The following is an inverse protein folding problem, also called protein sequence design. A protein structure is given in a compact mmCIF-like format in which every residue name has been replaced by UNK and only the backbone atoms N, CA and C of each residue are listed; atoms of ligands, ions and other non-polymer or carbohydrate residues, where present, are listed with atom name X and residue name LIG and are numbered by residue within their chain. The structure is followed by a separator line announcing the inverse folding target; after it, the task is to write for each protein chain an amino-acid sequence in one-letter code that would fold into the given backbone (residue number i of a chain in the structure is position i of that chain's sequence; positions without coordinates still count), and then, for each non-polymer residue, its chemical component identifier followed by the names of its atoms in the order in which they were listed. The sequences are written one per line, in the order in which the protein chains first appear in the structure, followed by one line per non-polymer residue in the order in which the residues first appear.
data_IF_037374522644
#
_entry.id   IF_037374522644
#
_cell.length_a   1.000
_cell.length_b   1.000
_cell.length_c   1.000
_cell.angle_alpha   90.00
_cell.angle_beta   90.00
_cell.angle_gamma   90.00
#
_symmetry.space_group_name_H-M   'P 1'
#
loop_
_entity.id
_entity.type
_entity.pdbx_description
1 polymer ?
#
# COMPACT_ATOMS: atom_id res chain seq x y z
N UNK A 1 -54.56 27.57 57.29
CA UNK A 1 -54.17 27.52 55.40
C UNK A 1 -55.29 28.38 55.32
N UNK A 2 -54.91 29.95 54.80
CA UNK A 2 -55.87 30.62 54.63
C UNK A 2 -55.68 30.78 52.94
N UNK A 3 -56.60 29.78 51.86
CA UNK A 3 -56.86 30.23 50.69
C UNK A 3 -57.24 31.33 49.96
N UNK A 4 -55.36 31.89 49.70
CA UNK A 4 -55.31 33.64 49.09
C UNK A 4 -56.73 33.33 48.10
N UNK A 5 -57.35 33.88 48.17
CA UNK A 5 -58.42 34.34 47.28
C UNK A 5 -57.77 34.63 45.66
N UNK A 6 -58.52 33.77 45.35
CA UNK A 6 -57.90 34.14 43.48
C UNK A 6 -58.40 35.89 43.48
N UNK A 7 -57.56 36.25 43.35
CA UNK A 7 -57.64 37.74 42.23
C UNK A 7 -58.59 37.51 41.17
N UNK A 8 -60.03 37.69 40.96
CA UNK A 8 -60.44 37.55 39.87
C UNK A 8 -61.07 38.99 39.45
N UNK A 9 -60.22 39.87 39.85
CA UNK A 9 -60.66 41.68 39.38
C UNK A 9 -59.95 41.64 37.55
N UNK A 10 -59.42 40.68 36.88
CA UNK A 10 -58.94 40.91 35.11
C UNK A 10 -60.85 39.68 35.19
N UNK A 11 -61.52 39.56 35.54
CA UNK A 11 -62.61 38.28 34.54
C UNK A 11 -63.41 39.59 34.50
N UNK A 12 -64.59 39.61 33.57
CA UNK A 12 -65.63 40.18 32.86
C UNK A 12 -66.14 39.92 33.87
N UNK A 13 -67.66 40.86 34.58
CA UNK A 13 -68.46 40.54 35.49
C UNK A 13 -69.87 40.06 34.62
N UNK A 14 -70.03 39.77 33.31
CA UNK A 14 -70.84 39.53 32.54
C UNK A 14 -70.44 38.06 32.13
N UNK A 15 -71.28 37.12 32.37
CA UNK A 15 -71.33 35.91 32.39
C UNK A 15 -71.10 35.39 30.69
N UNK A 16 -72.04 36.20 29.55
CA UNK A 16 -71.39 36.18 28.08
C UNK A 16 -70.11 36.26 27.97
N UNK A 17 -69.67 37.56 28.38
CA UNK A 17 -68.45 37.96 28.32
C UNK A 17 -67.02 37.03 29.46
N UNK A 18 -67.62 36.21 30.12
CA UNK A 18 -66.22 35.77 30.75
C UNK A 18 -66.81 34.01 29.71
N UNK A 19 -67.65 33.93 29.04
CA UNK A 19 -67.53 32.55 28.31
C UNK A 19 -66.84 33.25 26.67
N UNK A 20 -67.15 34.22 26.09
CA UNK A 20 -66.48 34.68 25.20
C UNK A 20 -65.04 34.69 25.70
N UNK A 21 -64.52 35.07 26.71
CA UNK A 21 -63.02 35.39 27.02
C UNK A 21 -62.54 33.70 26.76
N UNK A 22 -63.28 33.07 27.82
CA UNK A 22 -63.38 31.63 27.48
C UNK A 22 -62.39 30.52 26.08
N UNK A 23 -63.42 30.89 25.32
CA UNK A 23 -63.03 31.08 24.32
C UNK A 23 -62.13 31.28 23.49
N UNK A 24 -61.80 32.64 23.63
CA UNK A 24 -60.63 33.74 22.95
C UNK A 24 -59.39 32.90 23.55
N UNK A 25 -59.61 32.26 24.88
CA UNK A 25 -58.47 31.86 25.26
C UNK A 25 -58.03 30.58 24.48
N UNK A 26 -59.06 29.67 25.31
CA UNK A 26 -58.78 28.20 24.26
C UNK A 26 -58.46 28.69 22.49
N UNK A 27 -58.94 29.13 21.70
CA UNK A 27 -58.53 29.61 20.66
C UNK A 27 -57.33 30.07 20.07
N UNK A 28 -56.85 30.74 21.01
CA UNK A 28 -55.39 31.61 21.21
C UNK A 28 -54.73 30.03 21.16
N UNK A 29 -54.86 29.30 22.18
CA UNK A 29 -53.83 28.57 22.70
C UNK A 29 -54.06 27.08 21.57
N UNK A 30 -54.84 26.90 21.03
CA UNK A 30 -55.04 25.95 19.68
C UNK A 30 -54.42 26.72 18.50
N UNK A 31 -54.39 28.06 18.18
CA UNK A 31 -53.51 28.85 17.00
C UNK A 31 -52.21 29.02 17.95
N UNK A 32 -51.54 28.66 18.82
CA UNK A 32 -50.73 28.90 19.26
C UNK A 32 -49.53 27.71 19.12
N UNK A 33 -50.51 26.38 19.48
CA UNK A 33 -50.35 25.14 19.07
C UNK A 33 -49.92 24.51 17.78
N UNK A 34 -50.86 25.01 17.35
CA UNK A 34 -50.32 25.03 15.23
C UNK A 34 -49.44 25.17 15.29
N UNK A 35 -49.30 26.86 14.99
CA UNK A 35 -48.19 27.54 14.70
C UNK A 35 -46.63 27.26 15.31
N UNK A 36 -46.49 26.32 16.22
CA UNK A 36 -45.61 25.70 16.75
C UNK A 36 -45.45 24.47 16.24
N UNK A 37 -46.21 23.35 16.20
CA UNK A 37 -46.24 22.26 15.14
C UNK A 37 -45.71 22.80 13.93
N UNK A 38 -46.29 23.93 12.99
CA UNK A 38 -46.26 23.99 11.91
C UNK A 38 -44.57 24.51 11.52
N UNK A 39 -44.19 24.74 12.49
CA UNK A 39 -42.80 25.88 12.67
C UNK A 39 -41.62 24.40 13.13
N UNK A 40 -41.88 23.30 13.85
CA UNK A 40 -41.33 21.97 14.01
C UNK A 40 -41.32 21.03 12.62
N UNK A 41 -42.54 20.86 11.97
CA UNK A 41 -42.33 20.46 10.78
C UNK A 41 -41.58 21.02 9.79
N UNK A 42 -42.05 22.02 9.80
CA UNK A 42 -40.58 23.22 8.73
C UNK A 42 -39.06 22.72 8.51
N UNK A 43 -39.03 22.72 10.28
CA UNK A 43 -37.69 22.32 10.41
C UNK A 43 -36.93 21.32 10.39
N UNK A 44 -37.81 20.23 10.92
CA UNK A 44 -37.87 18.42 10.62
C UNK A 44 -37.73 18.60 8.95
N UNK A 45 -38.27 19.34 8.19
CA UNK A 45 -37.99 19.05 6.59
C UNK A 45 -37.12 19.63 6.25
N UNK A 46 -36.57 20.93 6.76
CA UNK A 46 -35.74 21.39 6.00
C UNK A 46 -34.32 20.34 6.16
N UNK A 47 -33.86 19.91 7.35
CA UNK A 47 -33.29 19.12 8.18
C UNK A 47 -32.93 17.62 7.52
N UNK A 48 -34.55 17.28 6.85
CA UNK A 48 -34.52 15.93 6.28
C UNK A 48 -34.01 16.08 4.97
N UNK A 49 -33.77 17.41 3.96
CA UNK A 49 -33.33 17.89 2.92
C UNK A 49 -32.14 17.75 2.98
N UNK A 50 -31.58 18.57 4.03
CA UNK A 50 -29.95 18.75 4.15
C UNK A 50 -29.81 17.42 3.97
N UNK A 51 -30.11 15.95 4.91
CA UNK A 51 -29.37 15.22 4.89
C UNK A 51 -29.55 14.49 3.69
N UNK A 52 -30.74 14.14 2.79
CA UNK A 52 -30.50 14.27 1.75
C UNK A 52 -29.64 14.31 0.65
N UNK A 53 -29.28 15.82 0.64
CA UNK A 53 -28.27 15.91 -0.08
C UNK A 53 -26.86 15.60 0.36
N UNK A 54 -26.67 15.35 1.72
CA UNK A 54 -25.34 15.15 2.35
C UNK A 54 -24.81 13.58 1.51
N UNK A 55 -25.99 12.77 1.64
CA UNK A 55 -25.98 11.39 1.07
C UNK A 55 -25.92 11.16 -0.40
N UNK A 56 -26.72 12.15 -0.82
CA UNK A 56 -26.24 11.99 -2.81
C UNK A 56 -24.70 12.60 -2.72
N UNK A 57 -24.19 13.56 -2.00
CA UNK A 57 -23.16 13.83 -2.10
C UNK A 57 -22.06 12.49 -1.71
N UNK A 58 -22.18 11.93 -0.43
CA UNK A 58 -21.13 10.60 -0.46
C UNK A 58 -21.52 9.56 -0.98
N UNK A 59 -22.87 9.22 -1.89
CA UNK A 59 -22.88 8.16 -2.68
C UNK A 59 -21.93 8.57 -3.90
N UNK A 60 -22.20 10.22 -4.74
CA UNK A 60 -21.09 9.98 -5.65
C UNK A 60 -19.73 9.98 -5.43
N UNK A 61 -19.45 10.49 -4.32
CA UNK A 61 -17.91 10.57 -3.94
C UNK A 61 -17.42 8.90 -3.58
N UNK A 62 -18.38 7.66 -3.49
CA UNK A 62 -18.21 6.35 -2.81
C UNK A 62 -18.41 6.29 -4.74
N UNK A 63 -19.24 6.35 -5.50
CA UNK A 63 -19.10 5.83 -6.78
C UNK A 63 -17.50 6.09 -7.37
N UNK A 64 -17.13 7.62 -7.59
CA UNK A 64 -15.83 8.05 -7.71
C UNK A 64 -14.59 7.58 -7.11
N UNK A 65 -14.76 7.15 -5.57
CA UNK A 65 -13.35 5.92 -5.17
C UNK A 65 -13.52 4.63 -5.85
N UNK A 66 -14.92 3.84 -5.91
CA UNK A 66 -15.13 2.69 -6.69
C UNK A 66 -14.52 2.53 -7.98
N UNK A 67 -14.61 3.69 -9.09
CA UNK A 67 -14.26 3.58 -10.24
C UNK A 67 -12.62 3.48 -10.19
N UNK A 68 -12.19 4.39 -9.14
CA UNK A 68 -10.12 4.77 -9.11
C UNK A 68 -9.98 3.76 -8.25
N UNK A 69 -10.26 2.75 -7.69
CA UNK A 69 -10.38 1.64 -6.93
C UNK A 69 -10.34 0.14 -8.35
N UNK A 70 -11.47 0.15 -8.90
CA UNK A 70 -10.97 -0.66 -10.56
C UNK A 70 -10.03 -0.34 -10.81
N UNK A 71 -9.59 1.44 -11.63
CA UNK A 71 -8.75 1.33 -12.87
C UNK A 71 -7.10 0.57 -12.11
N UNK A 72 -7.28 1.31 -10.50
CA UNK A 72 -5.74 1.03 -10.01
C UNK A 72 -5.09 -0.06 -10.05
N UNK A 73 -6.36 -1.02 -9.61
CA UNK A 73 -6.78 -2.86 -9.90
C UNK A 73 -6.05 -3.16 -10.93
N UNK A 74 -6.77 -2.60 -12.08
CA UNK A 74 -6.59 -3.26 -13.68
C UNK A 74 -4.70 -2.56 -13.49
N UNK A 75 -4.54 -1.25 -13.62
CA UNK A 75 -3.25 -0.68 -13.82
C UNK A 75 -1.96 -1.77 -12.80
N UNK A 76 -2.72 -2.14 -11.91
CA UNK A 76 -1.74 -2.95 -10.84
C UNK A 76 -1.61 -4.17 -11.68
N UNK A 77 -2.35 -5.53 -12.50
CA UNK A 77 -2.32 -6.20 -13.07
C UNK A 77 -1.80 -6.22 -14.38
N UNK A 78 -1.69 -5.03 -15.26
CA UNK A 78 -1.11 -5.01 -16.25
C UNK A 78 0.03 -4.68 -15.90
N UNK A 79 0.84 -3.98 -15.32
CA UNK A 79 2.13 -4.20 -15.09
C UNK A 79 2.54 -5.40 -14.09
N UNK A 80 1.94 -5.82 -13.53
CA UNK A 80 2.25 -7.41 -13.04
C UNK A 80 2.55 -8.30 -14.76
N UNK A 81 1.64 -8.30 -15.47
CA UNK A 81 2.32 -8.75 -16.62
C UNK A 81 3.25 -8.55 -17.17
N UNK A 82 3.21 -7.47 -17.71
CA UNK A 82 4.46 -6.62 -18.26
C UNK A 82 6.19 -7.21 -17.76
N UNK A 83 5.89 -6.89 -16.44
CA UNK A 83 6.81 -7.35 -15.70
C UNK A 83 6.89 -9.00 -15.58
N UNK A 84 5.99 -9.53 -15.64
CA UNK A 84 6.25 -11.51 -16.09
C UNK A 84 7.12 -11.68 -17.85
N UNK A 85 6.79 -10.98 -18.31
CA UNK A 85 7.09 -10.65 -19.47
C UNK A 85 8.54 -10.29 -19.69
N UNK A 86 8.91 -8.79 -19.31
CA UNK A 86 10.21 -8.15 -19.06
C UNK A 86 11.36 -9.81 -18.72
N UNK A 87 10.54 -10.44 -17.27
CA UNK A 87 11.12 -11.37 -16.54
C UNK A 87 11.91 -12.72 -17.57
N UNK A 88 10.55 -12.98 -18.11
CA UNK A 88 10.83 -14.21 -19.35
C UNK A 88 11.66 -13.58 -20.17
N UNK A 89 11.68 -12.58 -20.50
CA UNK A 89 12.81 -11.82 -21.91
C UNK A 89 14.23 -12.10 -21.55
N UNK A 90 14.00 -11.73 -19.95
CA UNK A 90 16.04 -11.15 -19.56
C UNK A 90 16.36 -12.81 -18.96
N UNK A 91 15.18 -13.76 -18.46
CA UNK A 91 15.78 -15.72 -18.99
C UNK A 91 16.55 -15.80 -19.91
N UNK A 92 15.48 -15.43 -21.39
CA UNK A 92 16.02 -15.58 -22.87
C UNK A 92 17.49 -15.43 -22.89
N UNK A 93 17.29 -14.11 -22.68
CA UNK A 93 18.75 -13.39 -23.13
C UNK A 93 19.83 -13.79 -22.39
N UNK A 94 19.85 -13.74 -21.04
CA UNK A 94 21.16 -14.65 -20.07
C UNK A 94 21.41 -16.01 -20.88
N UNK A 95 20.25 -16.87 -21.33
CA UNK A 95 20.56 -18.03 -21.47
C UNK A 95 21.16 -17.71 -23.06
N UNK A 96 21.10 -16.64 -23.65
CA UNK A 96 21.84 -16.48 -25.22
C UNK A 96 22.54 -16.01 -25.01
N UNK A 97 23.31 -15.28 -23.88
CA UNK A 97 24.33 -15.00 -23.44
C UNK A 97 25.53 -16.09 -22.96
N UNK A 98 24.84 -17.18 -22.08
CA UNK A 98 25.85 -18.04 -21.64
C UNK A 98 26.00 -19.04 -23.04
N UNK A 99 25.31 -19.44 -24.13
CA UNK A 99 25.88 -19.42 -25.22
C UNK A 99 26.43 -19.17 -26.28
N UNK A 100 26.65 -18.02 -26.54
CA UNK A 100 27.64 -16.89 -26.96
C UNK A 100 28.70 -17.36 -26.25
N UNK A 101 28.80 -16.70 -25.05
CA UNK A 101 30.05 -17.01 -23.95
C UNK A 101 30.75 -18.87 -24.36
N UNK A 102 30.01 -19.20 -24.09
CA UNK A 102 30.62 -21.17 -24.34
C UNK A 102 30.89 -20.85 -26.04
N UNK A 103 30.09 -20.52 -27.11
CA UNK A 103 31.18 -20.59 -28.41
C UNK A 103 32.35 -19.71 -28.33
N UNK A 104 32.23 -18.45 -27.91
CA UNK A 104 33.75 -17.91 -27.43
C UNK A 104 34.67 -18.86 -27.33
N UNK A 105 34.68 -19.84 -26.08
CA UNK A 105 35.21 -20.79 -25.43
C UNK A 105 36.00 -21.77 -26.32
N UNK A 106 34.77 -22.46 -26.87
CA UNK A 106 35.08 -23.36 -27.92
C UNK A 106 36.15 -22.96 -28.77
N UNK A 107 35.25 -21.57 -29.64
CA UNK A 107 36.58 -20.85 -30.65
C UNK A 107 37.85 -20.62 -30.22
N UNK A 108 38.52 -20.30 -29.11
CA UNK A 108 39.57 -19.64 -29.01
C UNK A 108 40.34 -21.18 -28.21
N UNK A 109 39.84 -22.43 -27.65
CA UNK A 109 40.60 -23.22 -27.65
C UNK A 109 40.61 -24.09 -28.78
N UNK A 110 39.85 -24.08 -30.26
CA UNK A 110 39.94 -24.57 -31.02
C UNK A 110 41.22 -23.77 -31.93
N UNK A 111 41.27 -22.74 -31.88
CA UNK A 111 42.35 -21.43 -32.05
C UNK A 111 43.72 -21.48 -31.41
N UNK A 112 43.56 -22.01 -30.10
CA UNK A 112 45.01 -22.55 -29.76
C UNK A 112 45.65 -24.06 -29.84
N UNK A 113 44.37 -24.84 -29.95
CA UNK A 113 44.72 -26.15 -30.68
C UNK A 113 45.32 -26.11 -31.68
N UNK A 114 45.06 -25.75 -33.01
CA UNK A 114 45.49 -25.72 -34.46
C UNK A 114 47.05 -24.81 -34.24
N UNK A 115 47.02 -23.93 -33.05
CA UNK A 115 48.51 -23.53 -32.74
C UNK A 115 49.76 -24.51 -31.88
N UNK A 116 48.99 -25.41 -31.82
CA UNK A 116 49.91 -26.12 -30.85
C UNK A 116 50.49 -27.10 -32.05
N UNK A 117 49.81 -27.46 -32.97
CA UNK A 117 50.16 -28.90 -33.93
C UNK A 117 51.14 -28.47 -35.28
N UNK A 118 52.01 -26.92 -34.90
CA UNK A 118 52.43 -26.52 -35.53
C UNK A 118 54.05 -26.83 -34.98
N UNK A 119 54.38 -27.01 -33.62
CA UNK A 119 55.47 -27.01 -33.41
C UNK A 119 55.87 -27.76 -32.53
N UNK A 120 55.15 -29.03 -32.64
CA UNK A 120 55.24 -30.54 -32.08
C UNK A 120 55.43 -31.34 -32.95
N UNK A 121 56.88 -31.69 -33.25
CA UNK A 121 57.71 -33.06 -34.05
C UNK A 121 57.05 -34.05 -34.46
N UNK A 122 56.83 -34.42 -35.33
CA UNK A 122 56.36 -35.96 -36.34
C UNK A 122 56.89 -37.09 -35.51
N UNK A 123 56.44 -37.63 -34.42
CA UNK A 123 56.32 -39.08 -34.17
C UNK A 123 55.25 -39.96 -34.63
N UNK A 124 55.61 -40.41 -35.43
CA UNK A 124 55.44 -41.55 -36.00
C UNK A 124 54.09 -42.57 -35.75
N UNK A 125 53.50 -42.83 -36.67
CA UNK A 125 52.37 -44.36 -36.57
C UNK A 125 52.72 -45.18 -35.73
N UNK A 126 52.08 -45.82 -34.58
CA UNK A 126 52.05 -47.19 -33.99
C UNK A 126 50.68 -47.36 -34.62
N UNK A 127 50.64 -48.65 -34.98
CA UNK A 127 49.07 -49.15 -35.93
C UNK A 127 48.57 -49.79 -34.83
N UNK A 128 48.71 -49.71 -33.37
CA UNK A 128 47.74 -50.26 -32.02
C UNK A 128 46.75 -49.35 -31.67
N UNK A 129 46.39 -48.03 -32.13
CA UNK A 129 45.69 -46.41 -31.15
C UNK A 129 44.43 -46.83 -31.97
N UNK A 130 44.14 -47.38 -32.98
CA UNK A 130 42.95 -47.72 -34.10
C UNK A 130 42.10 -48.07 -33.28
N UNK A 131 42.22 -49.29 -32.40
CA UNK A 131 41.39 -49.99 -31.88
C UNK A 131 40.09 -49.63 -30.91
N UNK A 132 40.01 -48.66 -30.34
CA UNK A 132 38.83 -47.77 -29.03
C UNK A 132 37.88 -46.70 -30.04
N UNK A 133 38.16 -46.44 -31.09
CA UNK A 133 36.96 -45.81 -31.65
C UNK A 133 36.04 -46.84 -32.40
N UNK A 134 35.00 -47.53 -31.22
CA UNK A 134 34.09 -48.23 -31.62
C UNK A 134 32.57 -47.75 -30.04
N UNK A 135 32.53 -47.14 -30.50
CA UNK A 135 31.09 -46.49 -29.48
C UNK A 135 30.19 -47.15 -30.01
N UNK A 136 28.98 -47.77 -29.40
CA UNK A 136 27.72 -47.35 -29.52
C UNK A 136 27.50 -46.59 -28.21
N UNK A 137 26.63 -45.52 -28.51
CA UNK A 137 25.68 -44.61 -27.40
C UNK A 137 24.52 -45.57 -27.66
N UNK A 138 23.42 -45.74 -26.56
CA UNK A 138 21.77 -45.75 -26.44
C UNK A 138 21.26 -46.00 -24.71
N UNK A 139 20.20 -45.25 -24.53
CA UNK A 139 19.36 -45.46 -23.58
C UNK A 139 19.49 -45.48 -22.31
N UNK A 140 19.12 -44.76 -21.41
CA UNK A 140 17.88 -44.06 -20.36
C UNK A 140 18.19 -44.78 -18.51
N UNK A 141 17.27 -44.10 -18.10
CA UNK A 141 16.91 -44.26 -17.03
C UNK A 141 17.95 -44.33 -15.64
N UNK A 142 17.57 -44.15 -14.52
CA UNK A 142 16.66 -43.19 -13.77
C UNK A 142 17.71 -42.42 -12.56
N UNK A 143 16.67 -41.38 -12.02
CA UNK A 143 16.40 -41.12 -10.71
C UNK A 143 17.06 -41.26 -9.50
N UNK A 144 18.29 -40.76 -8.82
CA UNK A 144 18.29 -40.20 -7.16
C UNK A 144 18.21 -38.88 -6.72
N UNK A 145 17.61 -38.68 -5.36
CA UNK A 145 17.31 -37.31 -5.18
C UNK A 145 18.77 -37.26 -4.51
N UNK A 146 18.55 -35.60 -4.50
CA UNK A 146 19.61 -35.13 -3.18
C UNK A 146 19.70 -33.25 -3.07
N UNK A 147 18.32 -33.59 -2.26
CA UNK A 147 18.65 -32.08 -1.47
C UNK A 147 20.10 -31.26 -1.33
N UNK A 148 20.07 -29.90 -2.05
CA UNK A 148 21.13 -28.76 -1.65
C UNK A 148 20.26 -27.60 -1.83
N UNK A 149 19.91 -27.06 -0.89
CA UNK A 149 19.55 -25.29 -0.64
C UNK A 149 20.99 -24.97 -1.11
N UNK A 150 21.02 -23.47 -1.93
CA UNK A 150 21.76 -22.58 -1.91
C UNK A 150 22.17 -21.67 -2.92
N UNK A 151 22.28 -20.58 -3.15
CA UNK A 151 21.20 -19.54 -3.08
C UNK A 151 20.90 -18.57 -3.65
N UNK A 152 19.89 -17.82 -3.77
CA UNK A 152 19.28 -16.80 -4.48
C UNK A 152 20.03 -15.50 -4.84
N UNK A 153 20.53 -15.49 -6.49
CA UNK A 153 21.48 -14.20 -6.62
C UNK A 153 20.40 -13.06 -6.46
N UNK A 154 20.80 -12.38 -5.55
CA UNK A 154 19.99 -10.58 -5.32
C UNK A 154 19.81 -10.40 -6.65
N UNK A 155 18.96 -10.08 -7.15
CA UNK A 155 18.38 -9.23 -8.58
C UNK A 155 18.39 -7.94 -7.90
N UNK A 156 18.84 -6.93 -8.49
CA UNK A 156 18.54 -5.32 -7.65
C UNK A 156 19.42 -4.84 -7.05
N UNK A 157 20.94 -4.36 -7.79
CA UNK A 157 21.30 -3.15 -7.23
C UNK A 157 20.59 -2.06 -7.43
N UNK A 158 19.87 -1.60 -7.08
CA UNK A 158 19.01 -0.40 -7.73
C UNK A 158 19.55 0.43 -6.75
N UNK A 159 20.38 1.96 -7.26
CA UNK A 159 20.83 2.99 -7.00
C UNK A 159 21.70 2.69 -5.16
N UNK A 160 22.95 3.28 -5.39
CA UNK A 160 23.61 3.62 -4.08
C UNK A 160 23.45 4.66 -3.15
N UNK A 161 21.99 5.54 -3.58
CA UNK A 161 21.62 6.46 -2.49
C UNK A 161 20.15 5.72 -2.22
N UNK A 162 19.39 5.00 -2.56
CA UNK A 162 18.13 4.33 -1.88
C UNK A 162 18.66 3.75 -0.76
N UNK A 163 18.25 4.49 0.29
CA UNK A 163 18.48 3.80 1.67
C UNK A 163 17.47 2.79 2.05
N UNK A 164 18.50 1.63 2.77
CA UNK A 164 17.84 0.52 3.07
C UNK A 164 16.92 0.23 4.15
N UNK A 165 15.99 0.41 3.60
CA UNK A 165 14.75 0.50 4.83
C UNK A 165 14.63 -0.93 5.47
N UNK A 166 14.92 -2.10 4.67
CA UNK A 166 14.71 -3.19 5.50
C UNK A 166 15.96 -3.14 7.01
N UNK A 167 17.28 -2.38 6.43
CA UNK A 167 18.22 -2.57 7.38
C UNK A 167 17.85 -1.72 8.51
N UNK A 168 16.92 -0.21 8.43
CA UNK A 168 16.82 0.31 9.48
C UNK A 168 15.85 -0.22 10.14
N UNK A 169 14.56 -0.82 9.51
CA UNK A 169 13.50 -1.17 10.68
C UNK A 169 14.28 -2.83 11.28
N UNK A 170 15.24 -3.35 10.78
CA UNK A 170 16.08 -4.08 11.47
C UNK A 170 16.75 -3.37 12.67
N UNK A 171 17.35 -2.30 12.42
CA UNK A 171 18.29 -1.84 13.35
C UNK A 171 17.26 -1.34 14.44
N UNK A 172 16.23 -0.72 14.20
CA UNK A 172 15.13 -0.08 14.82
C UNK A 172 14.48 -0.87 15.73
N UNK A 173 14.20 -2.29 15.47
CA UNK A 173 13.85 -3.47 15.93
C UNK A 173 14.69 -4.34 17.08
N UNK A 174 15.91 -3.92 16.91
CA UNK A 174 16.69 -3.72 17.81
C UNK A 174 17.03 -3.19 18.91
N UNK A 175 16.89 -1.68 18.70
CA UNK A 175 17.01 -0.68 19.62
C UNK A 175 15.62 -0.28 20.48
N UNK A 176 14.93 -0.01 19.78
CA UNK A 176 13.06 0.07 19.91
C UNK A 176 12.49 -0.41 20.30
N UNK A 177 11.60 -0.19 21.49
CA UNK A 177 10.14 -1.20 22.30
C UNK A 177 9.31 -1.23 20.87
N UNK A 178 8.57 -2.33 20.86
CA UNK A 178 7.66 -2.79 19.35
C UNK A 178 6.39 -2.02 19.36
N UNK A 179 6.32 -1.18 20.62
CA UNK A 179 5.30 0.02 19.89
C UNK A 179 6.11 1.09 19.42
N UNK A 180 7.38 1.25 19.99
CA UNK A 180 7.49 2.61 19.23
C UNK A 180 8.04 2.39 17.80
N UNK A 181 8.24 0.85 17.59
CA UNK A 181 8.66 0.57 16.17
C UNK A 181 7.16 0.47 15.12
N UNK A 182 6.20 -0.37 15.60
CA UNK A 182 4.85 0.41 15.68
C UNK A 182 4.47 1.56 14.91
N UNK A 183 4.80 2.47 16.34
CA UNK A 183 4.98 4.41 15.67
C UNK A 183 5.33 4.64 14.58
N UNK A 184 6.53 4.17 14.66
CA UNK A 184 7.30 4.60 13.30
C UNK A 184 6.92 4.25 11.86
N UNK A 185 6.79 3.45 11.88
CA UNK A 185 6.30 2.30 10.79
C UNK A 185 4.61 3.02 10.14
N UNK A 186 4.08 3.26 11.25
CA UNK A 186 3.01 4.34 11.00
C UNK A 186 3.48 5.76 10.56
N UNK A 187 4.13 6.52 10.76
CA UNK A 187 4.42 7.58 10.47
C UNK A 187 5.33 7.75 9.47
N UNK A 188 6.27 6.28 8.68
CA UNK A 188 6.27 6.14 7.48
C UNK A 188 5.41 6.14 6.25
N UNK A 189 4.40 5.15 6.60
CA UNK A 189 3.14 4.89 6.18
C UNK A 189 1.91 6.58 5.66
N UNK A 190 2.08 6.88 7.06
CA UNK A 190 1.22 8.27 6.81
C UNK A 190 1.74 9.19 5.87
N UNK A 191 3.34 9.10 5.82
CA UNK A 191 4.07 9.87 4.84
C UNK A 191 3.97 9.67 3.60
N UNK A 192 4.52 8.34 2.79
CA UNK A 192 3.92 7.69 1.80
C UNK A 192 3.01 7.61 0.99
N UNK A 193 1.71 7.86 2.51
CA UNK A 193 0.38 8.19 1.70
C UNK A 193 -0.48 9.22 1.31
N UNK A 194 0.96 10.43 1.11
CA UNK A 194 0.73 12.14 1.48
C UNK A 194 0.25 12.57 2.52
N UNK A 195 -0.22 11.87 3.39
CA UNK A 195 -1.07 12.43 4.60
C UNK A 195 -0.55 13.17 5.85
N UNK A 196 1.07 13.39 5.76
CA UNK A 196 2.02 14.14 6.52
C UNK A 196 3.23 14.62 6.02
N UNK A 197 3.19 15.69 5.79
CA UNK A 197 4.23 16.58 5.71
C UNK A 197 5.64 16.11 6.08
N UNK A 198 6.88 15.99 5.12
CA UNK A 198 8.07 15.61 5.47
C UNK A 198 8.69 16.17 6.70
N UNK A 199 8.96 17.68 7.10
CA UNK A 199 9.03 17.80 8.21
C UNK A 199 8.71 17.36 9.67
N UNK A 200 6.74 17.71 9.47
CA UNK A 200 6.08 16.90 10.62
C UNK A 200 6.27 15.58 11.52
N UNK A 201 6.55 14.37 10.09
CA UNK A 201 7.15 12.78 10.09
C UNK A 201 8.53 12.83 10.25
N UNK A 202 9.26 13.81 10.42
CA UNK A 202 11.01 13.80 11.24
C UNK A 202 10.53 14.48 12.60
N UNK A 203 10.15 15.34 12.83
CA UNK A 203 9.74 15.78 14.31
C UNK A 203 9.03 14.32 14.65
N UNK A 204 8.14 14.10 14.32
CA UNK A 204 7.33 12.89 15.32
C UNK A 204 8.25 11.65 15.12
N UNK A 205 8.78 11.08 14.06
CA UNK A 205 9.77 10.18 14.37
C UNK A 205 11.03 10.23 15.35
N UNK A 206 11.52 11.70 15.24
CA UNK A 206 12.56 12.52 16.37
C UNK A 206 11.90 12.22 17.92
N UNK A 207 10.57 12.36 18.26
CA UNK A 207 9.85 12.48 19.73
C UNK A 207 10.06 10.32 19.99
N UNK A 208 9.54 9.86 18.88
CA UNK A 208 9.53 8.47 19.34
C UNK A 208 10.99 7.28 19.21
N UNK A 209 12.40 8.42 18.24
CA UNK A 209 13.06 7.27 18.59
C UNK A 209 13.77 8.20 19.88
N UNK A 210 13.74 9.30 20.43
CA UNK A 210 14.38 9.91 21.06
C UNK A 210 15.70 10.26 21.26
N UNK A 211 16.22 11.11 22.18
CA UNK A 211 17.59 11.81 21.80
C UNK A 211 18.83 10.76 21.70
N UNK A 212 18.78 9.73 22.30
CA UNK A 212 19.78 8.88 22.74
C UNK A 212 20.34 7.92 21.33
N UNK A 213 19.87 7.83 20.40
CA UNK A 213 19.95 7.43 19.26
C UNK A 213 20.24 7.98 17.95
N UNK A 214 21.22 9.10 17.82
CA UNK A 214 21.10 10.20 17.08
C UNK A 214 21.61 9.41 15.60
N UNK A 215 22.24 8.03 15.36
CA UNK A 215 21.84 7.40 14.34
C UNK A 215 21.20 6.78 13.90
N UNK A 216 20.42 6.38 14.70
CA UNK A 216 19.03 5.63 14.04
C UNK A 216 17.66 7.16 13.64
N UNK A 217 18.30 8.45 13.89
CA UNK A 217 17.14 9.53 13.64
C UNK A 217 17.94 9.60 12.37
N UNK A 218 19.21 10.08 12.22
CA UNK A 218 19.89 10.23 10.72
C UNK A 218 19.47 9.28 9.51
N UNK A 219 19.28 7.60 10.09
CA UNK A 219 19.43 6.94 9.35
C UNK A 219 17.66 7.29 8.82
N UNK A 220 16.53 7.18 9.88
CA UNK A 220 15.53 7.85 9.63
C UNK A 220 14.79 8.67 8.77
N UNK A 221 15.55 9.89 8.69
CA UNK A 221 15.32 11.22 7.79
C UNK A 221 15.99 10.83 6.40
N UNK A 222 17.15 10.16 6.36
CA UNK A 222 17.39 9.68 5.03
C UNK A 222 16.22 9.14 4.69
N UNK A 223 15.24 8.33 4.65
CA UNK A 223 14.28 7.97 4.31
C UNK A 223 13.49 8.39 3.53
N UNK A 224 13.12 9.83 3.84
CA UNK A 224 12.48 10.88 3.58
C UNK A 224 13.70 11.99 2.48
N UNK A 225 14.43 11.72 2.32
CA UNK A 225 14.77 12.49 1.04
C UNK A 225 14.33 11.39 -0.66
N UNK A 226 13.93 12.66 -1.00
CA UNK A 226 13.47 12.40 -2.34
C UNK A 226 14.32 14.11 -2.78
#
# INVERSE_FOLDING_TARGET
MELSSVDLSWLPSDADEQLALGFRIISNAYKTRVTSLEAEIRSVRAAAAEKAEQLASFQKKFSSMEVQLIECTQRGNQLAEENRNLITTVKKLQRDIDRLESLKRAVLHSIQEDRGDADGEHRYYTTDDMLHSAAPRTMLASKTMQTQQLPIPQLLSSNKEAVDGRNFLKIAKATLQQDEVAELVGIIRRFNCQQLPRDDAIAQGHQVIGDGNQQLIDEFKRLFRV
#
